data_IF_890568507655
#
_entry.id   IF_890568507655
#
_cell.length_a   1.000
_cell.length_b   1.000
_cell.length_c   1.000
_cell.angle_alpha   90.00
_cell.angle_beta   90.00
_cell.angle_gamma   90.00
#
_symmetry.space_group_name_H-M   'P 1'
#
loop_
_entity.id
_entity.type
_entity.pdbx_description
1 polymer ?
#
# COMPACT_ATOMS: atom_id res chain seq x y z
N UNK A 1 39.57 9.67 17.72
CA UNK A 1 38.73 8.71 16.47
C UNK A 1 38.50 7.41 17.85
N UNK A 2 37.29 8.21 18.58
CA UNK A 2 36.63 7.62 19.77
C UNK A 2 35.49 8.03 19.62
N UNK A 3 34.74 8.30 18.92
CA UNK A 3 33.42 9.41 18.82
C UNK A 3 32.37 8.93 18.13
N UNK A 4 32.44 7.79 17.26
CA UNK A 4 31.16 7.55 16.12
C UNK A 4 30.44 6.67 16.44
N UNK A 5 30.11 5.75 17.11
CA UNK A 5 29.48 4.60 17.80
C UNK A 5 28.78 4.46 18.25
N UNK A 6 27.98 5.92 19.03
CA UNK A 6 27.32 6.11 20.04
C UNK A 6 26.10 6.42 19.65
N UNK A 7 25.26 6.16 18.68
CA UNK A 7 23.84 5.80 18.92
C UNK A 7 23.10 4.74 17.83
N UNK A 8 23.35 3.89 17.45
CA UNK A 8 22.12 3.09 17.12
C UNK A 8 21.43 3.13 17.76
N UNK A 9 20.40 4.37 17.57
CA UNK A 9 18.98 4.84 17.68
C UNK A 9 18.33 2.96 17.38
N UNK A 10 18.10 2.72 18.44
CA UNK A 10 16.76 1.42 18.35
C UNK A 10 15.37 2.07 17.97
N UNK A 11 15.26 1.89 16.45
CA UNK A 11 14.24 1.97 15.94
C UNK A 11 12.72 2.58 16.77
N UNK A 12 12.51 3.99 16.91
CA UNK A 12 11.96 4.62 17.73
C UNK A 12 10.23 3.99 17.82
N UNK A 13 9.95 3.14 16.51
CA UNK A 13 8.62 2.05 16.63
C UNK A 13 8.65 1.17 17.57
N UNK A 14 9.90 0.75 17.88
CA UNK A 14 10.29 -0.55 18.96
C UNK A 14 9.88 0.01 20.64
N UNK A 15 10.34 1.13 20.84
CA UNK A 15 10.08 1.97 22.09
C UNK A 15 8.58 2.46 22.56
N UNK A 16 8.17 2.82 21.30
CA UNK A 16 6.27 3.10 21.28
C UNK A 16 5.34 2.42 21.29
N UNK A 17 5.61 1.13 20.73
CA UNK A 17 4.91 0.04 20.27
C UNK A 17 4.35 -0.63 21.79
N UNK A 18 4.76 -0.47 23.26
CA UNK A 18 4.10 -0.84 24.42
C UNK A 18 3.39 0.03 24.74
N UNK A 19 3.28 1.34 24.67
CA UNK A 19 2.42 2.51 24.64
C UNK A 19 1.22 2.68 24.12
N UNK A 20 1.06 2.01 22.63
CA UNK A 20 0.13 2.10 21.73
C UNK A 20 -0.84 0.77 22.14
N UNK A 21 -0.12 -0.01 22.46
CA UNK A 21 -0.34 -1.66 22.83
C UNK A 21 -1.96 -1.60 24.50
N UNK A 22 -1.13 -0.71 25.01
CA UNK A 22 -1.59 -0.66 26.27
C UNK A 22 -2.95 -0.12 26.08
N UNK A 23 -3.29 0.87 25.02
CA UNK A 23 -4.19 1.99 24.66
C UNK A 23 -5.36 0.98 23.67
N UNK A 24 -5.08 0.12 22.70
CA UNK A 24 -5.88 -0.64 21.74
C UNK A 24 -6.43 -1.70 22.58
N UNK A 25 -7.24 -1.76 22.76
CA UNK A 25 -8.04 -3.17 23.71
C UNK A 25 -8.89 -3.73 22.26
N UNK A 26 -8.44 -3.95 21.12
CA UNK A 26 -8.67 -4.46 19.98
C UNK A 26 -7.81 -4.31 19.09
N UNK A 27 -7.20 -5.47 18.22
CA UNK A 27 -6.51 -5.64 16.57
C UNK A 27 -6.46 -5.29 16.01
N UNK A 28 -8.07 -4.84 15.59
CA UNK A 28 -8.99 -4.06 14.64
C UNK A 28 -8.22 -2.31 14.56
N UNK A 29 -8.26 -1.93 16.01
CA UNK A 29 -7.91 -0.36 16.27
C UNK A 29 -6.61 0.18 15.87
N UNK A 30 -5.44 -1.13 16.95
CA UNK A 30 -4.43 -1.47 16.54
C UNK A 30 -3.84 -1.14 14.76
N UNK A 31 -4.67 -2.32 14.39
CA UNK A 31 -4.62 -2.59 12.63
C UNK A 31 -5.02 -0.96 11.84
N UNK A 32 -5.50 -0.56 12.05
CA UNK A 32 -6.40 0.97 11.50
C UNK A 32 -5.08 2.29 12.00
N UNK A 33 -4.54 2.09 13.18
CA UNK A 33 -3.39 2.76 13.13
C UNK A 33 -2.83 2.65 12.71
N UNK A 34 -1.91 1.60 12.53
CA UNK A 34 -0.94 1.17 11.50
C UNK A 34 -0.78 1.40 10.30
N UNK A 35 -1.96 1.21 9.82
CA UNK A 35 -2.49 0.98 8.30
C UNK A 35 -1.94 2.44 7.89
N UNK A 36 -2.90 3.80 8.88
CA UNK A 36 -2.66 5.43 8.62
C UNK A 36 -1.57 5.60 8.87
N UNK A 37 -0.69 5.12 9.36
CA UNK A 37 1.00 5.59 9.37
C UNK A 37 1.52 5.06 8.24
N UNK A 38 1.09 4.07 7.74
CA UNK A 38 1.60 3.56 6.60
C UNK A 38 1.30 4.06 5.15
N UNK A 39 0.20 4.69 5.22
CA UNK A 39 -0.47 5.38 4.10
C UNK A 39 0.16 6.53 3.96
N UNK A 40 0.57 7.29 5.21
CA UNK A 40 1.54 8.69 4.80
C UNK A 40 3.14 8.86 3.81
N UNK A 41 3.42 7.37 4.28
CA UNK A 41 4.77 6.89 3.45
C UNK A 41 4.76 6.13 2.42
N UNK A 42 3.23 5.80 2.21
CA UNK A 42 2.58 5.31 0.45
C UNK A 42 2.46 6.28 -0.07
N UNK A 43 1.49 7.29 0.20
CA UNK A 43 1.55 8.29 -0.46
C UNK A 43 2.55 9.61 -1.11
N UNK A 44 3.77 9.65 0.07
CA UNK A 44 5.05 10.46 0.18
C UNK A 44 5.99 9.88 -1.13
N UNK A 45 5.97 8.52 -1.13
CA UNK A 45 7.01 8.26 -2.06
C UNK A 45 6.56 7.59 -3.33
N UNK A 46 4.72 7.71 -3.48
CA UNK A 46 3.55 8.03 -4.99
C UNK A 46 4.49 9.93 -5.39
N UNK A 47 4.28 10.49 -4.50
CA UNK A 47 4.47 11.75 -5.01
C UNK A 47 5.95 12.39 -5.35
N UNK A 48 6.82 11.33 -4.74
CA UNK A 48 8.44 11.86 -5.09
C UNK A 48 8.49 10.81 -6.21
N UNK A 49 8.03 9.72 -6.44
CA UNK A 49 7.88 8.58 -7.18
C UNK A 49 7.79 9.10 -8.70
N UNK A 50 6.00 9.38 -9.31
CA UNK A 50 5.94 9.99 -10.14
C UNK A 50 6.66 10.55 -11.27
N UNK A 51 7.21 11.70 -10.50
CA UNK A 51 7.81 13.02 -11.46
C UNK A 51 9.32 12.24 -11.86
N UNK A 52 9.50 11.30 -11.42
CA UNK A 52 10.86 10.30 -11.68
C UNK A 52 11.08 9.68 -13.28
N UNK A 53 9.58 9.44 -13.67
CA UNK A 53 9.15 9.08 -14.65
C UNK A 53 8.95 9.83 -15.22
N UNK A 54 8.79 11.25 -15.18
CA UNK A 54 8.75 12.17 -16.73
C UNK A 54 9.72 11.82 -17.45
N UNK A 55 11.23 11.52 -17.14
CA UNK A 55 12.11 11.12 -18.31
C UNK A 55 11.86 9.91 -19.54
N UNK A 56 11.37 8.93 -19.09
CA UNK A 56 10.03 7.88 -20.15
C UNK A 56 9.40 8.46 -20.78
N UNK A 57 8.51 9.53 -20.18
CA UNK A 57 7.74 10.01 -21.01
C UNK A 57 8.15 10.61 -21.93
N UNK A 58 8.87 11.64 -21.90
CA UNK A 58 9.52 12.32 -23.08
C UNK A 58 10.14 11.96 -24.08
N UNK A 59 10.56 10.40 -23.89
CA UNK A 59 11.01 9.80 -25.58
C UNK A 59 9.84 9.05 -26.28
N UNK A 60 8.47 9.03 -25.39
CA UNK A 60 7.51 8.93 -26.37
C UNK A 60 6.98 9.47 -27.85
N UNK A 61 7.60 10.25 -27.55
CA UNK A 61 7.27 11.31 -29.12
C UNK A 61 5.93 12.06 -29.07
N UNK A 62 5.28 11.72 -29.81
CA UNK A 62 4.06 12.75 -30.24
C UNK A 62 2.98 12.51 -29.24
N UNK A 63 2.84 11.33 -28.56
CA UNK A 63 2.43 11.49 -27.30
C UNK A 63 2.67 11.80 -25.69
N UNK A 64 3.52 12.30 -26.10
CA UNK A 64 4.06 13.22 -24.64
C UNK A 64 3.05 13.48 -23.29
N UNK A 65 2.33 14.98 -24.89
CA UNK A 65 1.81 15.52 -23.77
C UNK A 65 0.13 14.92 -23.13
N UNK A 66 -0.32 14.16 -24.30
CA UNK A 66 -1.27 12.71 -23.08
C UNK A 66 -0.79 12.59 -21.84
N UNK A 67 -0.13 11.47 -22.39
CA UNK A 67 1.30 10.98 -20.97
C UNK A 67 1.56 12.08 -19.52
N UNK A 68 1.82 12.86 -20.28
CA UNK A 68 1.93 14.04 -19.26
C UNK A 68 0.45 14.57 -18.29
N UNK A 69 -0.36 15.04 -18.88
CA UNK A 69 -1.35 15.36 -18.27
C UNK A 69 -1.81 14.30 -17.65
N UNK A 70 -2.26 12.85 -17.78
CA UNK A 70 -2.19 11.47 -17.37
C UNK A 70 -1.16 11.81 -16.05
N UNK A 71 0.10 11.67 -15.73
CA UNK A 71 0.80 11.95 -14.68
C UNK A 71 0.23 13.16 -13.64
N UNK A 72 0.14 14.29 -14.55
CA UNK A 72 -0.89 15.28 -13.75
C UNK A 72 -1.92 15.46 -12.91
N UNK A 73 -2.94 14.69 -13.06
CA UNK A 73 -3.81 13.91 -13.47
C UNK A 73 -3.64 12.74 -11.64
N UNK A 74 -2.80 12.28 -12.25
CA UNK A 74 -2.27 11.29 -11.56
C UNK A 74 -1.36 11.75 -9.78
N UNK A 75 -0.85 12.89 -9.96
CA UNK A 75 -0.24 13.40 -9.09
C UNK A 75 -0.88 14.07 -8.21
N UNK A 76 -1.71 14.98 -8.85
CA UNK A 76 -3.13 15.64 -8.09
C UNK A 76 -3.83 14.97 -7.08
N UNK A 77 -4.13 13.21 -7.96
CA UNK A 77 -4.63 12.30 -7.03
C UNK A 77 -4.22 11.81 -5.71
N UNK A 78 -2.98 11.58 -5.76
CA UNK A 78 -1.97 11.21 -4.55
C UNK A 78 -1.98 12.71 -3.72
N UNK A 79 -1.78 13.92 -4.31
CA UNK A 79 -1.55 14.71 -3.23
C UNK A 79 -2.53 15.00 -2.67
N UNK A 80 -4.38 15.37 -3.07
CA UNK A 80 -5.27 15.28 -2.35
C UNK A 80 -5.47 13.87 -1.52
N UNK A 81 -5.00 12.29 -1.65
CA UNK A 81 -5.18 11.47 -0.35
C UNK A 81 -4.19 11.67 0.52
N UNK A 82 -2.66 12.40 0.22
CA UNK A 82 -2.24 12.66 1.29
C UNK A 82 -2.31 13.64 2.12
N UNK A 83 -3.37 14.82 1.58
CA UNK A 83 -3.62 15.67 2.50
C UNK A 83 -4.86 15.24 3.16
N UNK A 84 -5.94 14.40 2.59
CA UNK A 84 -6.60 13.43 3.90
C UNK A 84 -6.12 12.65 4.70
N UNK A 85 -5.45 12.13 4.60
CA UNK A 85 -4.19 11.34 5.91
C UNK A 85 -4.03 12.20 6.63
N UNK A 86 -3.08 13.34 6.10
CA UNK A 86 -2.86 14.13 6.94
C UNK A 86 -3.26 15.40 8.28
N UNK A 87 -4.53 15.86 7.11
CA UNK A 87 -5.49 16.60 8.44
C UNK A 87 -6.74 16.32 8.23
N UNK A 88 -7.36 15.22 7.60
CA UNK A 88 -8.48 14.71 7.98
C UNK A 88 -8.62 13.31 8.07
N UNK A 89 -8.83 12.86 9.94
CA UNK A 89 -8.94 11.76 10.19
C UNK A 89 -10.01 10.92 10.06
N UNK A 90 -11.38 11.33 9.50
CA UNK A 90 -12.82 11.00 10.02
C UNK A 90 -13.44 11.14 8.74
N UNK A 91 -12.94 11.45 7.76
CA UNK A 91 -13.57 11.14 6.46
C UNK A 91 -13.80 10.29 5.18
N UNK A 92 -12.71 9.06 5.42
CA UNK A 92 -12.40 7.99 5.06
C UNK A 92 -11.46 7.26 5.76
N UNK A 93 -12.23 6.25 5.47
CA UNK A 93 -11.86 4.83 6.43
C UNK A 93 -10.20 4.40 5.56
N UNK A 94 -9.39 4.35 6.54
CA UNK A 94 -7.70 3.50 6.07
C UNK A 94 -7.87 2.89 4.78
N UNK A 95 -8.23 1.84 4.92
CA UNK A 95 -9.07 0.93 3.77
C UNK A 95 -9.25 1.59 2.60
N UNK A 96 -10.31 2.66 2.63
CA UNK A 96 -10.45 3.20 1.59
C UNK A 96 -9.30 3.93 0.90
N UNK A 97 -8.61 4.87 1.60
CA UNK A 97 -7.59 5.25 1.06
C UNK A 97 -6.64 5.00 0.70
N UNK A 98 -6.02 3.29 1.16
CA UNK A 98 -5.40 2.58 -0.10
C UNK A 98 -6.10 2.06 -1.38
N UNK A 99 -7.47 2.10 -0.99
CA UNK A 99 -8.10 1.15 -2.76
C UNK A 99 -7.97 2.60 -3.25
N UNK A 100 -8.37 3.37 -3.00
CA UNK A 100 -7.97 4.68 -3.76
C UNK A 100 -6.85 5.03 -4.51
N UNK A 101 -5.86 4.66 -3.57
CA UNK A 101 -4.27 5.17 -3.73
C UNK A 101 -3.63 4.55 -4.95
N UNK A 102 -4.57 2.81 -5.38
CA UNK A 102 -3.92 1.79 -6.36
C UNK A 102 -4.81 2.24 -7.08
N UNK A 103 -6.52 2.14 -7.11
CA UNK A 103 -6.88 2.43 -8.40
C UNK A 103 -7.22 3.51 -8.99
N UNK A 104 -6.58 4.91 -8.24
CA UNK A 104 -6.48 6.09 -9.07
C UNK A 104 -5.77 6.49 -9.91
N UNK A 105 -4.06 5.85 -9.20
CA UNK A 105 -3.36 5.16 -10.03
C UNK A 105 -3.24 4.41 -11.23
N UNK A 106 -3.46 3.13 -11.16
CA UNK A 106 -3.99 1.89 -12.30
C UNK A 106 -4.87 2.61 -13.24
N UNK A 107 -5.92 3.49 -12.67
CA UNK A 107 -6.63 3.87 -14.01
C UNK A 107 -5.28 4.78 -15.12
N UNK A 108 -5.12 5.57 -14.52
CA UNK A 108 -4.19 6.66 -15.19
C UNK A 108 -3.56 5.64 -15.98
N UNK A 109 -2.55 4.73 -15.26
CA UNK A 109 -1.63 4.26 -16.21
C UNK A 109 -1.95 3.16 -17.22
N UNK A 110 -3.12 2.67 -16.80
CA UNK A 110 -4.27 1.76 -18.18
C UNK A 110 -4.65 2.64 -19.19
N UNK A 111 -4.91 4.47 -19.00
CA UNK A 111 -5.18 4.92 -19.67
C UNK A 111 -3.88 5.01 -20.83
N UNK A 112 -2.69 5.28 -20.19
CA UNK A 112 -1.51 5.59 -20.86
C UNK A 112 -1.10 4.23 -21.79
N UNK A 113 -1.45 2.87 -21.19
CA UNK A 113 -1.14 1.82 -21.71
C UNK A 113 -2.54 2.10 -23.43
N UNK A 114 -3.80 2.41 -23.27
CA UNK A 114 -4.48 2.55 -24.23
C UNK A 114 -4.05 3.52 -25.39
N UNK A 115 -3.00 4.56 -24.67
CA UNK A 115 -3.34 5.98 -26.02
C UNK A 115 -1.66 5.17 -26.32
N UNK A 116 -1.12 3.91 -25.98
CA UNK A 116 0.65 3.44 -26.03
C UNK A 116 0.01 2.05 -26.94
N UNK A 117 -0.53 2.25 -27.51
CA UNK A 117 -1.01 0.89 -28.31
C UNK A 117 -1.77 -0.36 -27.74
N UNK A 118 -2.53 -0.17 -26.48
CA UNK A 118 -3.11 -1.05 -26.28
C UNK A 118 -2.29 -2.05 -25.07
N UNK A 119 -2.85 -3.37 -25.57
CA UNK A 119 -2.09 -4.75 -24.89
C UNK A 119 -0.26 -4.79 -25.02
N UNK A 120 -0.19 -4.01 -26.26
CA UNK A 120 1.28 -4.12 -26.83
C UNK A 120 1.99 -3.00 -25.71
N UNK A 121 1.29 -2.13 -25.09
CA UNK A 121 2.11 -1.04 -24.04
C UNK A 121 2.79 -1.78 -23.26
N UNK A 122 4.28 -1.26 -23.19
CA UNK A 122 4.75 -1.84 -21.82
C UNK A 122 4.67 -1.14 -20.65
N UNK A 123 3.63 -0.54 -20.83
CA UNK A 123 3.26 0.49 -19.45
C UNK A 123 2.28 -0.09 -18.57
N UNK A 124 1.82 -1.21 -19.11
CA UNK A 124 0.98 -2.58 -17.79
C UNK A 124 1.86 -2.73 -16.65
N UNK A 125 3.32 -2.85 -16.93
CA UNK A 125 4.94 -2.70 -16.04
C UNK A 125 4.16 -1.98 -14.56
N UNK A 126 3.41 -0.45 -14.89
CA UNK A 126 3.45 0.27 -13.94
C UNK A 126 2.37 -0.17 -12.97
N UNK A 127 1.22 -0.93 -13.14
CA UNK A 127 0.47 -1.92 -12.40
C UNK A 127 0.54 -2.51 -11.52
N UNK A 128 1.79 -3.68 -12.19
CA UNK A 128 2.58 -4.67 -11.26
C UNK A 128 3.41 -3.95 -10.05
N UNK A 129 3.40 -2.23 -10.35
CA UNK A 129 4.89 -1.73 -9.43
C UNK A 129 3.81 -1.03 -8.81
N UNK A 130 2.50 -0.66 -8.74
CA UNK A 130 1.72 -0.12 -7.67
C UNK A 130 1.26 -1.39 -6.95
N UNK A 131 0.93 -2.43 -7.36
CA UNK A 131 0.63 -3.77 -6.36
C UNK A 131 1.63 -3.31 -6.08
N UNK A 132 2.61 -3.90 -5.90
CA UNK A 132 4.24 -4.12 -5.33
C UNK A 132 4.43 -3.10 -4.06
N UNK A 133 4.25 -1.49 -4.37
CA UNK A 133 4.53 -0.69 -3.64
C UNK A 133 3.22 -0.95 -2.66
N UNK A 134 2.07 -1.20 -2.94
CA UNK A 134 1.16 -1.22 -2.04
C UNK A 134 1.24 -2.29 -0.73
N UNK A 135 1.33 -3.22 -1.07
CA UNK A 135 1.85 -4.36 -0.71
C UNK A 135 3.05 -4.16 0.39
N UNK A 136 3.96 -4.12 0.12
CA UNK A 136 5.39 -3.85 0.38
C UNK A 136 5.30 -2.75 1.46
N UNK A 137 4.55 -2.07 1.38
CA UNK A 137 4.35 -0.87 2.22
C UNK A 137 3.58 -0.69 3.52
N UNK A 138 2.11 -1.13 2.82
CA UNK A 138 1.03 -1.37 4.02
C UNK A 138 1.02 -2.95 4.13
N UNK A 139 0.99 -3.49 4.62
CA UNK A 139 1.29 -5.06 4.44
C UNK A 139 0.22 -5.74 5.27
N UNK A 140 -1.19 -4.83 5.17
CA UNK A 140 -2.30 -5.19 6.06
C UNK A 140 -3.43 -5.29 5.35
N UNK A 141 -4.93 -5.59 5.25
CA UNK A 141 -6.31 -5.88 4.93
C UNK A 141 -5.91 -6.34 3.47
N UNK A 142 -5.90 -7.68 3.75
CA UNK A 142 -5.54 -8.34 2.26
C UNK A 142 -6.59 -8.32 1.38
N UNK A 143 -7.61 -7.79 1.64
CA UNK A 143 -9.42 -7.52 1.18
C UNK A 143 -9.10 -6.54 0.46
N UNK A 144 -8.31 -5.24 0.92
CA UNK A 144 -8.50 -3.91 0.46
C UNK A 144 -7.71 -3.81 -1.05
N UNK A 145 -5.86 -5.05 -0.64
CA UNK A 145 -5.52 -4.96 -1.82
C UNK A 145 -5.92 -5.67 -3.22
N UNK A 146 -6.94 -6.96 -2.84
CA UNK A 146 -7.82 -7.68 -3.42
C UNK A 146 -8.67 -7.14 -4.72
N UNK A 147 -9.62 -6.22 -3.85
CA UNK A 147 -10.30 -5.26 -4.14
C UNK A 147 -9.65 -4.41 -5.18
N UNK A 148 -8.58 -3.77 -4.91
CA UNK A 148 -8.35 -2.40 -5.43
C UNK A 148 -7.52 -3.18 -6.74
N UNK A 149 -6.78 -4.35 -6.71
CA UNK A 149 -6.27 -5.39 -8.00
C UNK A 149 -7.40 -5.51 -8.49
N UNK A 150 -8.61 -6.32 -8.27
CA UNK A 150 -9.34 -6.77 -8.71
C UNK A 150 -9.88 -5.65 -9.86
N UNK A 151 -10.56 -4.27 -9.29
CA UNK A 151 -10.79 -3.02 -10.13
C UNK A 151 -10.12 -3.02 -10.88
N UNK A 152 -8.38 -2.87 -10.43
CA UNK A 152 -7.30 -2.10 -11.93
C UNK A 152 -7.79 -3.03 -12.59
N UNK A 153 -7.82 -4.43 -12.88
CA UNK A 153 -7.55 -5.83 -13.67
C UNK A 153 -8.89 -5.14 -14.39
N UNK A 154 -9.72 -5.70 -13.99
CA UNK A 154 -10.95 -5.33 -14.87
C UNK A 154 -10.89 -3.85 -15.80
N UNK A 155 -10.50 -2.74 -15.04
CA UNK A 155 -10.53 -1.42 -15.74
C UNK A 155 -9.74 -1.54 -16.51
N UNK A 156 -8.39 -1.95 -16.44
CA UNK A 156 -7.43 -2.08 -17.81
C UNK A 156 -7.84 -3.10 -18.81
N UNK A 157 -8.49 -4.33 -18.71
CA UNK A 157 -9.26 -4.86 -19.06
C UNK A 157 -10.35 -4.46 -20.84
N UNK A 158 -11.02 -3.44 -19.77
CA UNK A 158 -12.32 -3.35 -20.58
C UNK A 158 -11.52 -1.75 -21.03
N UNK A 159 -10.86 -1.14 -20.57
CA UNK A 159 -10.12 0.08 -21.45
C UNK A 159 -9.30 -0.17 -22.35
N UNK A 160 -9.07 -1.28 -22.76
CA UNK A 160 -7.81 -1.69 -23.48
C UNK A 160 -8.77 -2.31 -25.12
N UNK A 161 -9.62 -3.65 -24.42
CA UNK A 161 -10.64 -3.58 -25.30
C UNK A 161 -11.45 -3.11 -26.04
N UNK A 162 -11.97 -2.21 -25.67
CA UNK A 162 -13.23 -0.99 -26.23
C UNK A 162 -12.34 0.37 -26.51
N UNK A 163 -11.02 0.60 -26.43
CA UNK A 163 -10.45 1.68 -26.49
C UNK A 163 -9.14 2.11 -27.43
N UNK A 164 -8.43 0.92 -27.40
CA UNK A 164 -7.59 0.55 -27.99
C UNK A 164 -7.32 0.48 -29.24
N UNK A 165 -6.76 1.05 -30.15
CA UNK A 165 -6.99 1.62 -31.63
C UNK A 165 -6.06 0.40 -32.21
N UNK A 166 -5.14 -0.56 -31.79
CA UNK A 166 -4.64 -1.69 -32.20
C UNK A 166 -5.03 -3.06 -32.54
N UNK A 167 -4.33 -3.60 -33.08
CA UNK A 167 -4.85 -5.27 -33.14
C UNK A 167 -4.44 -6.36 -32.35
N UNK A 168 -5.17 -6.67 -31.45
CA UNK A 168 -5.24 -7.55 -30.89
C UNK A 168 -4.51 -8.18 -31.02
N UNK A 169 -3.35 -8.35 -30.27
CA UNK A 169 -2.54 -9.76 -30.43
C UNK A 169 -2.66 -10.38 -29.28
N UNK A 170 -3.16 -11.52 -29.01
CA UNK A 170 -3.74 -12.87 -28.32
C UNK A 170 -2.03 -13.24 -27.39
N UNK A 171 -1.62 -13.13 -27.72
CA UNK A 171 0.21 -13.50 -27.22
C UNK A 171 0.08 -12.23 -25.94
N UNK A 172 0.26 -10.89 -26.86
CA UNK A 172 0.49 -9.83 -26.01
C UNK A 172 -0.51 -9.73 -24.70
N UNK A 173 -1.90 -10.16 -24.83
CA UNK A 173 -2.75 -10.03 -23.87
C UNK A 173 -2.26 -11.29 -22.96
N UNK A 174 -2.18 -12.60 -23.58
CA UNK A 174 -2.05 -13.85 -22.59
C UNK A 174 -0.87 -13.65 -21.38
N UNK A 175 0.13 -13.24 -21.79
CA UNK A 175 1.39 -12.75 -21.76
C UNK A 175 0.88 -11.44 -20.04
N UNK A 176 0.50 -10.41 -20.80
CA UNK A 176 0.16 -9.49 -19.45
C UNK A 176 -0.45 -9.64 -18.77
N UNK A 177 -1.81 -10.30 -18.94
CA UNK A 177 -2.64 -11.05 -18.06
C UNK A 177 -1.92 -12.14 -17.34
N UNK A 178 -1.28 -12.73 -17.69
CA UNK A 178 -0.14 -14.10 -16.56
C UNK A 178 0.65 -13.33 -15.35
N UNK A 179 0.81 -12.54 -16.05
CA UNK A 179 1.73 -11.25 -15.11
C UNK A 179 1.08 -10.76 -13.92
N UNK A 180 0.48 -9.68 -14.36
CA UNK A 180 -0.82 -9.20 -13.71
C UNK A 180 -1.33 -10.24 -12.82
N UNK A 181 -2.74 -11.09 -12.98
CA UNK A 181 -2.75 -12.34 -12.18
C UNK A 181 -2.13 -12.98 -11.33
N UNK A 182 -0.92 -13.11 -11.71
CA UNK A 182 -0.04 -14.00 -10.91
C UNK A 182 0.87 -12.87 -9.80
N UNK A 183 1.28 -11.83 -10.23
CA UNK A 183 1.47 -10.61 -9.56
C UNK A 183 0.21 -10.63 -8.60
N UNK A 184 -1.00 -10.20 -8.55
CA UNK A 184 -2.09 -9.66 -7.95
C UNK A 184 -1.94 -11.03 -6.53
N UNK A 185 -1.91 -12.17 -7.15
CA UNK A 185 -2.02 -13.65 -6.35
C UNK A 185 -0.82 -13.63 -5.59
N UNK A 186 0.01 -13.31 -5.69
CA UNK A 186 1.59 -13.31 -4.88
C UNK A 186 1.48 -12.57 -3.80
N UNK A 187 1.00 -11.25 -4.23
CA UNK A 187 0.79 -10.16 -3.23
C UNK A 187 -0.32 -10.06 -2.31
N UNK A 188 -1.34 -10.51 -3.20
CA UNK A 188 -2.46 -11.06 -1.84
C UNK A 188 -2.44 -12.05 -0.71
N UNK A 189 -1.73 -13.10 -1.00
CA UNK A 189 -1.44 -14.10 -0.55
C UNK A 189 0.01 -13.69 0.09
N UNK A 190 0.72 -12.73 -0.01
CA UNK A 190 1.66 -12.39 0.77
C UNK A 190 1.17 -11.39 1.98
N UNK A 191 0.49 -10.43 1.62
CA UNK A 191 -0.51 -9.90 2.71
C UNK A 191 -1.59 -10.98 3.88
N UNK A 192 -2.24 -11.68 3.17
CA UNK A 192 -2.67 -12.39 3.92
C UNK A 192 -1.87 -12.92 4.93
N UNK A 193 -0.64 -14.00 4.61
CA UNK A 193 0.17 -14.18 6.04
C UNK A 193 0.99 -13.01 6.60
N UNK A 194 1.33 -11.86 6.26
CA UNK A 194 1.80 -10.59 6.95
C UNK A 194 1.01 -10.18 8.22
N UNK A 195 -0.44 -10.25 7.69
CA UNK A 195 -2.07 -9.73 8.31
C UNK A 195 -1.97 -10.70 9.31
N UNK A 196 -1.76 -12.06 9.01
CA UNK A 196 -2.07 -13.11 10.02
C UNK A 196 -0.91 -13.25 11.17
N UNK A 197 0.27 -13.25 10.48
CA UNK A 197 1.67 -13.26 11.30
C UNK A 197 1.16 -11.67 12.17
N UNK A 198 0.67 -10.74 11.88
CA UNK A 198 0.47 -9.21 12.96
C UNK A 198 0.10 -9.69 13.86
N UNK A 199 -1.20 -10.33 13.55
CA UNK A 199 -2.62 -10.74 14.64
C UNK A 199 -2.19 -11.50 15.59
N UNK A 200 -1.43 -12.89 15.13
CA UNK A 200 -0.69 -13.88 16.16
C UNK A 200 0.39 -12.54 16.97
N UNK A 201 1.15 -12.34 16.70
CA UNK A 201 1.98 -11.18 17.16
C UNK A 201 1.27 -9.79 18.49
N UNK A 202 0.32 -9.38 18.13
CA UNK A 202 -0.41 -8.78 18.38
C UNK A 202 -1.23 -9.68 19.68
N UNK A 203 -1.48 -11.01 19.57
CA UNK A 203 -2.53 -11.61 20.62
C UNK A 203 -1.82 -12.23 21.55
N UNK A 204 -0.37 -12.56 20.53
CA UNK A 204 0.59 -12.86 22.36
C UNK A 204 1.17 -12.13 22.97
N UNK A 205 1.51 -10.47 22.33
CA UNK A 205 1.81 -9.30 23.36
C UNK A 205 0.71 -9.19 24.46
N UNK A 206 -0.65 -9.50 23.68
CA UNK A 206 -1.57 -8.90 25.31
C UNK A 206 -1.97 -10.19 26.19
N UNK A 207 -1.72 -11.27 25.36
CA UNK A 207 -1.38 -12.26 26.99
C UNK A 207 -0.26 -12.50 27.95
N UNK A 208 0.71 -11.64 27.34
CA UNK A 208 1.83 -11.18 28.18
C UNK A 208 1.99 -9.95 29.20
N UNK A 209 0.76 -9.27 28.56
CA UNK A 209 0.95 -7.72 29.15
C UNK A 209 -0.22 -8.29 30.37
N UNK A 210 -1.20 -9.65 30.15
CA UNK A 210 -2.33 -10.32 31.68
C UNK A 210 -1.79 -10.93 32.19
N UNK A 211 -0.62 -11.34 32.00
CA UNK A 211 0.19 -12.20 32.76
C UNK A 211 1.29 -11.09 33.98
N UNK A 212 1.13 -10.49 33.05
CA UNK A 212 2.15 -9.94 34.22
C UNK A 212 1.24 -8.49 35.31
N UNK A 213 0.61 -8.61 34.57
CA UNK A 213 -0.88 -7.38 35.39
C UNK A 213 -0.97 -8.44 36.71
N UNK A 214 -1.52 -10.10 36.55
CA UNK A 214 -1.81 -10.87 37.19
C UNK A 214 -0.65 -11.11 38.02
N UNK A 215 0.36 -10.83 37.85
CA UNK A 215 1.35 -11.54 38.44
C UNK A 215 1.78 -10.30 39.55
N UNK A 216 1.31 -8.87 38.77
CA UNK A 216 1.60 -7.69 39.84
C UNK A 216 0.74 -7.56 41.07
N UNK A 217 -0.56 -8.19 40.71
CA UNK A 217 -1.98 -8.23 41.73
C UNK A 217 -1.13 -9.30 42.81
N UNK A 218 -1.04 -10.22 42.37
CA UNK A 218 -0.65 -11.42 43.07
C UNK A 218 -0.08 -11.11 44.31
N UNK A 219 1.45 -10.31 43.93
CA UNK A 219 2.83 -9.61 44.84
C UNK A 219 1.84 -8.99 45.91
N UNK A 220 0.95 -7.55 44.85
CA UNK A 220 0.44 -7.02 45.84
C UNK A 220 -0.20 -7.61 47.39
N UNK A 221 -1.19 -8.69 46.69
CA UNK A 221 -1.97 -9.36 47.81
C UNK A 221 -1.30 -9.85 49.00
N UNK A 222 -0.44 -10.21 48.48
CA UNK A 222 0.55 -11.01 49.28
C UNK A 222 1.61 -10.21 50.34
N UNK A 223 1.89 -9.06 49.87
CA UNK A 223 2.73 -8.33 50.70
C UNK A 223 1.12 -7.67 51.68
N UNK A 224 0.41 -7.33 51.52
CA UNK A 224 -0.74 -6.79 52.31
C UNK A 224 -1.14 -8.11 53.63
N UNK A 225 -1.16 -9.32 52.94
CA UNK A 225 -1.39 -10.47 54.50
C UNK A 225 -0.20 -10.53 54.88
N UNK A 226 1.33 -10.11 55.13
CA UNK A 226 2.24 -10.35 55.35
C UNK A 226 2.82 -9.27 56.05
#
# INVERSE_FOLDING_TARGET
MKSIFKKIQTPRALAQLPSQLGQSNNYEDWRNSFLKDRLRFLYLVAVFGNPSMFLVDYFQGDQRITLFLLRILMETFWILGFLIVRFKNDILQPNGLLIFWVLGANICISEMTVVLGGFSSLYYIGLNLMFLCAAVIVPVSWKSHAIAQLSSLIYYLVANIFRSQGIVNLADVSLNLMLLIWTCIALTVSVYLYERLHRAEFEARMKLLELDRLKSEFFANVSHEL
#
